data_IF_735998932622
#
_entry.id   IF_735998932622
#
_cell.length_a   1.000
_cell.length_b   1.000
_cell.length_c   1.000
_cell.angle_alpha   90.00
_cell.angle_beta   90.00
_cell.angle_gamma   90.00
#
_symmetry.space_group_name_H-M   'P 1'
#
loop_
_entity.id
_entity.type
_entity.pdbx_description
1 polymer ?
#
# COMPACT_ATOMS: atom_id res chain seq x y z
N UNK A 1 -23.44 -13.33 31.38
CA UNK A 1 -22.39 -12.46 31.19
C UNK A 1 -22.26 -13.14 29.73
N UNK A 2 -22.57 -11.81 29.39
CA UNK A 2 -22.54 -11.67 27.31
C UNK A 2 -22.44 -10.16 26.69
N UNK A 3 -21.13 -9.73 26.82
CA UNK A 3 -21.01 -8.34 25.77
C UNK A 3 -19.37 -8.80 24.98
N UNK A 4 -19.36 -9.03 23.75
CA UNK A 4 -18.47 -8.68 23.32
C UNK A 4 -18.02 -9.17 21.56
N UNK A 5 -19.58 -8.76 20.87
CA UNK A 5 -19.38 -9.02 19.61
C UNK A 5 -20.15 -8.31 18.69
N UNK A 6 -19.74 -7.38 18.86
CA UNK A 6 -20.35 -5.88 18.24
C UNK A 6 -19.22 -4.98 17.27
N UNK A 7 -18.05 -5.54 17.85
CA UNK A 7 -17.17 -4.57 17.42
C UNK A 7 -16.17 -4.61 16.31
N UNK A 8 -16.35 -6.20 15.77
CA UNK A 8 -15.77 -6.59 14.54
C UNK A 8 -16.49 -6.58 13.11
N UNK A 9 -18.46 -6.37 13.61
CA UNK A 9 -18.96 -5.92 12.42
C UNK A 9 -18.81 -4.06 12.15
N UNK A 10 -18.56 -3.31 12.86
CA UNK A 10 -18.47 -1.78 12.66
C UNK A 10 -17.02 -1.82 11.62
N UNK A 11 -16.33 -2.54 11.43
CA UNK A 11 -15.07 -2.01 10.59
C UNK A 11 -15.27 -2.52 9.18
N UNK A 12 -16.43 -3.20 8.79
CA UNK A 12 -16.92 -3.85 7.52
C UNK A 12 -18.16 -2.98 6.91
N UNK A 13 -18.83 -2.26 7.99
CA UNK A 13 -19.81 -1.03 7.70
C UNK A 13 -19.63 0.50 7.62
N UNK A 14 -18.53 0.41 7.08
CA UNK A 14 -17.98 1.45 6.45
C UNK A 14 -18.71 2.62 5.69
N UNK A 15 -19.52 3.59 5.94
CA UNK A 15 -19.98 4.37 4.26
C UNK A 15 -19.15 4.90 3.73
N UNK A 16 -18.88 4.06 2.59
CA UNK A 16 -18.14 5.03 1.66
C UNK A 16 -18.90 5.87 0.40
N UNK A 17 -18.93 6.89 0.87
CA UNK A 17 -19.34 7.99 -0.20
C UNK A 17 -18.86 8.54 -0.81
N UNK A 18 -19.27 7.73 -2.32
CA UNK A 18 -19.03 7.93 -3.93
C UNK A 18 -19.30 9.27 -4.90
N UNK A 19 -20.06 9.49 -3.77
CA UNK A 19 -20.92 10.92 -3.95
C UNK A 19 -20.31 12.10 -5.04
N UNK A 20 -18.64 12.52 -4.29
CA UNK A 20 -18.01 13.15 -4.72
C UNK A 20 -17.04 13.24 -6.04
N UNK A 21 -16.81 11.84 -6.28
CA UNK A 21 -15.77 11.18 -7.07
C UNK A 21 -15.88 11.33 -8.83
N UNK A 22 -15.74 11.87 -9.51
CA UNK A 22 -15.56 11.98 -10.96
C UNK A 22 -15.12 10.56 -11.70
N UNK A 23 -14.44 9.67 -10.98
CA UNK A 23 -14.10 8.46 -11.41
C UNK A 23 -15.46 7.29 -11.52
N UNK A 24 -17.00 7.73 -10.47
CA UNK A 24 -17.10 7.04 -10.13
C UNK A 24 -19.10 7.55 -10.38
N UNK A 25 -19.51 7.52 -11.60
CA UNK A 25 -20.90 8.25 -11.74
C UNK A 25 -21.75 7.84 -10.78
N UNK A 26 -22.86 8.04 -10.15
CA UNK A 26 -23.75 7.73 -8.94
C UNK A 26 -24.65 6.71 -9.82
N UNK A 27 -24.95 6.03 -9.00
CA UNK A 27 -25.61 4.77 -9.29
C UNK A 27 -24.90 3.81 -9.97
N UNK A 28 -23.67 4.31 -11.04
CA UNK A 28 -22.99 3.11 -11.65
C UNK A 28 -21.76 2.86 -10.72
N UNK A 29 -21.29 2.68 -9.70
CA UNK A 29 -20.21 2.35 -8.65
C UNK A 29 -19.44 1.17 -8.88
N UNK A 30 -19.87 0.05 -8.73
CA UNK A 30 -20.42 -1.14 -8.96
C UNK A 30 -19.84 -1.89 -10.55
N UNK A 31 -20.34 -0.90 -11.36
CA UNK A 31 -19.79 -1.35 -12.75
C UNK A 31 -19.02 -0.88 -13.53
N UNK A 32 -18.21 0.63 -12.65
CA UNK A 32 -17.35 1.02 -12.99
C UNK A 32 -16.25 0.45 -12.06
N UNK A 33 -16.00 -0.39 -10.81
CA UNK A 33 -15.30 -0.70 -10.36
C UNK A 33 -15.12 -2.19 -11.32
N UNK A 34 -16.11 -3.21 -11.53
CA UNK A 34 -15.84 -4.62 -12.54
C UNK A 34 -15.36 -3.93 -13.62
N UNK A 35 -15.77 -2.88 -14.30
CA UNK A 35 -14.72 -2.44 -15.86
C UNK A 35 -13.11 -2.27 -15.13
N UNK A 36 -12.71 -1.58 -13.86
CA UNK A 36 -11.32 -1.53 -13.43
C UNK A 36 -11.11 -2.32 -13.36
N UNK A 37 -11.51 -3.06 -12.63
CA UNK A 37 -10.80 -4.70 -12.31
C UNK A 37 -10.56 -5.20 -13.41
N UNK A 38 -11.23 -4.96 -14.22
CA UNK A 38 -10.68 -5.99 -15.71
C UNK A 38 -9.83 -5.32 -16.49
N UNK A 39 -10.10 -4.37 -16.62
CA UNK A 39 -8.74 -3.14 -17.75
C UNK A 39 -7.75 -2.73 -17.30
N UNK A 40 -7.89 -2.24 -15.76
CA UNK A 40 -6.32 -1.68 -15.28
C UNK A 40 -5.43 -2.91 -15.69
N UNK A 41 -5.66 -4.46 -14.73
CA UNK A 41 -4.38 -5.10 -15.15
C UNK A 41 -4.16 -5.21 -17.04
N UNK A 42 -5.05 -5.29 -16.92
CA UNK A 42 -4.86 -5.65 -18.88
C UNK A 42 -4.36 -4.71 -19.45
N UNK A 43 -4.27 -2.86 -19.28
CA UNK A 43 -3.58 -2.38 -19.53
C UNK A 43 -2.06 -2.12 -19.17
N UNK A 44 -1.66 -2.15 -17.84
CA UNK A 44 -0.62 -2.46 -17.05
C UNK A 44 0.36 -3.62 -17.62
N UNK A 45 -0.44 -4.83 -18.08
CA UNK A 45 0.10 -6.24 -18.83
C UNK A 45 1.04 -5.75 -19.65
N UNK A 46 0.04 -5.15 -20.78
CA UNK A 46 0.43 -4.41 -22.18
C UNK A 46 1.69 -3.27 -21.78
N UNK A 47 1.45 -2.56 -21.42
CA UNK A 47 2.93 -1.49 -21.00
C UNK A 47 4.02 -1.83 -20.90
N UNK A 48 3.19 -3.03 -19.55
CA UNK A 48 4.77 -3.51 -19.20
C UNK A 48 5.17 -4.47 -20.36
N UNK A 49 5.02 -5.13 -20.83
CA UNK A 49 4.94 -6.28 -22.39
C UNK A 49 5.92 -5.57 -23.19
N UNK A 50 5.50 -3.81 -23.26
CA UNK A 50 6.19 -3.12 -24.12
C UNK A 50 7.38 -2.06 -23.91
N UNK A 51 7.15 -1.72 -22.43
CA UNK A 51 8.48 -1.16 -21.80
C UNK A 51 9.25 -2.77 -21.48
N UNK A 52 9.19 -3.05 -20.76
CA UNK A 52 10.31 -4.08 -19.83
C UNK A 52 10.89 -5.64 -21.42
N UNK A 53 9.82 -5.85 -21.30
CA UNK A 53 10.12 -6.97 -22.36
C UNK A 53 10.47 -6.62 -23.50
N UNK A 54 9.60 -6.35 -24.31
CA UNK A 54 9.87 -5.28 -26.17
C UNK A 54 11.15 -4.39 -26.02
N UNK A 55 11.24 -3.81 -24.74
CA UNK A 55 12.25 -2.40 -24.62
C UNK A 55 12.31 -1.18 -25.86
N UNK A 56 10.78 -0.94 -25.77
CA UNK A 56 10.22 0.28 -26.55
C UNK A 56 10.06 0.02 -27.92
N UNK A 57 10.74 -1.34 -28.50
CA UNK A 57 10.61 -1.86 -30.16
C UNK A 57 9.30 -1.97 -30.69
N UNK A 58 8.49 -1.31 -30.91
CA UNK A 58 6.98 -1.33 -31.76
C UNK A 58 7.25 -2.79 -32.99
N UNK A 59 8.68 -3.11 -33.76
CA UNK A 59 8.36 -4.52 -34.09
C UNK A 59 8.22 -5.80 -33.19
N UNK A 60 9.12 -5.59 -32.49
CA UNK A 60 9.11 -6.79 -31.42
C UNK A 60 7.53 -7.09 -30.51
N UNK A 61 7.35 -5.74 -30.05
CA UNK A 61 5.76 -5.46 -29.49
C UNK A 61 4.92 -6.66 -29.84
N UNK A 62 4.59 -6.17 -31.70
CA UNK A 62 3.93 -6.74 -32.08
C UNK A 62 4.04 -7.98 -32.36
N UNK A 63 5.04 -8.37 -32.62
CA UNK A 63 5.45 -9.91 -32.54
C UNK A 63 5.30 -11.16 -31.47
N UNK A 64 5.55 -9.89 -30.14
CA UNK A 64 4.96 -10.96 -29.00
C UNK A 64 3.45 -10.77 -29.01
N UNK A 65 2.95 -9.12 -29.03
CA UNK A 65 1.37 -9.75 -28.59
C UNK A 65 0.84 -10.40 -29.24
N UNK A 66 1.34 -10.57 -30.76
CA UNK A 66 0.34 -11.89 -31.45
C UNK A 66 0.34 -13.28 -31.51
N UNK A 67 1.05 -13.74 -30.58
CA UNK A 67 1.82 -14.79 -30.12
C UNK A 67 1.16 -14.57 -28.62
N UNK A 68 1.23 -13.84 -27.93
CA UNK A 68 0.59 -13.99 -26.50
C UNK A 68 -1.03 -14.10 -26.43
N UNK A 69 -1.68 -14.87 -26.01
CA UNK A 69 -2.62 -14.43 -25.04
C UNK A 69 -3.40 -13.81 -24.56
N UNK A 70 -4.87 -13.06 -24.69
CA UNK A 70 -5.70 -12.45 -23.93
C UNK A 70 -5.27 -12.45 -22.32
N UNK A 71 -5.66 -13.81 -21.77
CA UNK A 71 -5.33 -13.96 -20.69
C UNK A 71 -4.15 -14.07 -19.42
N UNK A 72 -3.12 -14.21 -20.61
CA UNK A 72 -1.81 -14.18 -20.22
C UNK A 72 -1.24 -12.74 -20.05
N UNK A 73 -1.72 -11.81 -20.78
CA UNK A 73 -1.53 -10.24 -21.06
C UNK A 73 -2.06 -10.10 -19.74
N UNK A 74 -3.14 -10.40 -19.21
CA UNK A 74 -4.02 -9.43 -18.25
C UNK A 74 -3.80 -10.45 -17.19
N UNK A 75 -3.40 -11.60 -16.92
CA UNK A 75 -2.52 -12.31 -15.62
C UNK A 75 -1.39 -11.84 -15.22
N UNK A 76 -0.09 -11.52 -16.22
CA UNK A 76 0.76 -10.68 -15.74
C UNK A 76 0.63 -9.25 -15.81
N UNK A 77 -0.29 -8.44 -16.11
CA UNK A 77 -0.40 -7.05 -15.65
C UNK A 77 -0.96 -7.59 -14.01
N UNK A 78 -1.60 -8.73 -13.46
CA UNK A 78 -1.80 -8.60 -11.70
C UNK A 78 -0.57 -9.02 -11.36
N UNK A 79 0.53 -10.09 -11.98
CA UNK A 79 1.98 -9.49 -11.18
C UNK A 79 2.07 -8.05 -10.92
N UNK A 80 2.13 -7.32 -11.65
CA UNK A 80 3.35 -6.26 -11.79
C UNK A 80 1.95 -5.45 -10.80
N UNK A 81 0.88 -5.31 -10.58
CA UNK A 81 0.47 -4.84 -10.07
C UNK A 81 0.66 -5.41 -8.10
N UNK A 82 0.53 -6.46 -8.13
CA UNK A 82 1.00 -6.79 -6.96
C UNK A 82 1.89 -6.62 -6.39
N UNK A 83 2.79 -6.38 -7.06
CA UNK A 83 4.49 -5.83 -7.02
C UNK A 83 4.96 -4.88 -6.41
N UNK A 84 4.10 -3.77 -7.14
CA UNK A 84 4.06 -2.59 -6.67
C UNK A 84 3.22 -2.39 -5.25
N UNK A 85 2.05 -3.52 -5.38
CA UNK A 85 1.14 -3.17 -3.86
C UNK A 85 2.23 -3.80 -2.88
N UNK A 86 2.72 -4.71 -3.32
CA UNK A 86 4.14 -5.43 -1.90
C UNK A 86 5.24 -4.41 -1.59
N UNK A 87 5.75 -3.53 -2.78
CA UNK A 87 6.66 -3.21 -2.56
C UNK A 87 6.11 -1.83 -1.53
N UNK A 88 4.91 -1.27 -1.85
CA UNK A 88 4.45 0.02 -0.62
C UNK A 88 3.98 -0.26 0.58
N UNK A 89 3.24 -1.66 0.84
CA UNK A 89 2.96 -2.32 2.28
C UNK A 89 5.05 -2.58 2.50
N UNK A 90 5.86 -3.09 1.75
CA UNK A 90 7.28 -3.30 2.41
C UNK A 90 7.68 -1.62 3.26
N UNK A 91 7.40 -0.94 2.00
CA UNK A 91 7.81 0.66 2.59
C UNK A 91 7.39 1.20 3.83
N UNK A 92 5.82 0.85 3.33
CA UNK A 92 5.36 1.67 5.02
C UNK A 92 5.40 0.57 6.30
N UNK A 93 5.89 -0.33 6.04
CA UNK A 93 6.46 -1.37 7.39
C UNK A 93 7.78 -0.91 7.49
N UNK A 94 8.73 -0.69 6.72
CA UNK A 94 10.04 -0.11 7.02
C UNK A 94 10.04 1.49 7.53
N UNK A 95 9.50 2.13 7.10
CA UNK A 95 8.86 3.46 7.62
C UNK A 95 8.44 3.54 8.98
N UNK A 96 7.80 2.85 9.19
CA UNK A 96 7.26 2.31 10.79
C UNK A 96 8.23 1.69 11.76
N UNK A 97 8.97 0.78 11.59
CA UNK A 97 9.98 0.34 12.16
C UNK A 97 11.39 1.51 12.13
N UNK A 98 11.63 2.14 11.35
CA UNK A 98 12.33 3.46 11.58
C UNK A 98 12.09 4.42 12.16
N UNK A 99 10.99 4.98 11.88
CA UNK A 99 9.97 6.00 13.05
C UNK A 99 10.30 5.51 14.74
N UNK A 100 9.81 4.54 14.79
CA UNK A 100 9.61 3.68 16.10
C UNK A 100 11.03 3.78 16.53
N UNK A 101 11.69 3.88 15.85
CA UNK A 101 13.90 3.87 16.47
C UNK A 101 13.86 4.73 17.14
N UNK A 102 13.54 6.50 16.07
CA UNK A 102 14.21 7.74 16.21
C UNK A 102 13.41 8.29 17.80
N UNK A 103 11.68 7.67 17.77
CA UNK A 103 11.27 8.23 18.73
C UNK A 103 11.79 7.51 20.25
N UNK A 104 11.87 6.40 20.57
CA UNK A 104 12.67 5.61 21.31
C UNK A 104 13.84 6.25 22.30
N UNK A 105 14.46 6.85 21.12
CA UNK A 105 16.11 6.95 21.33
C UNK A 105 16.05 8.83 21.65
N UNK A 106 15.14 9.40 21.50
CA UNK A 106 14.33 11.03 21.99
C UNK A 106 14.33 10.71 23.04
N UNK A 107 13.29 10.18 23.56
CA UNK A 107 12.73 9.73 24.95
C UNK A 107 13.43 9.60 26.02
N UNK A 108 14.51 8.62 25.60
CA UNK A 108 15.74 8.19 26.56
C UNK A 108 16.51 9.35 27.15
N UNK A 109 17.19 10.68 26.06
CA UNK A 109 17.69 11.62 25.95
C UNK A 109 16.86 12.86 26.93
N UNK A 110 15.47 12.91 26.69
CA UNK A 110 14.94 13.64 27.32
C UNK A 110 14.95 13.41 28.88
N UNK A 111 14.54 11.74 29.47
CA UNK A 111 14.42 11.49 30.68
C UNK A 111 15.89 11.89 31.33
N UNK A 112 16.97 11.97 31.05
CA UNK A 112 18.65 12.00 31.55
C UNK A 112 18.73 13.43 31.78
N UNK A 113 17.64 14.59 30.96
CA UNK A 113 18.38 15.98 31.53
C UNK A 113 17.12 16.39 32.22
N UNK A 114 16.12 15.70 32.47
CA UNK A 114 15.18 16.06 33.80
C UNK A 114 15.49 15.21 35.25
N UNK A 115 16.44 14.69 35.06
CA UNK A 115 16.62 14.01 36.74
C UNK A 115 17.03 15.24 37.66
N UNK A 116 16.03 15.05 38.62
CA UNK A 116 16.25 16.42 39.98
C UNK A 116 17.55 16.68 40.12
N UNK A 117 17.80 17.23 40.42
CA UNK A 117 19.26 17.85 40.41
C UNK A 117 19.82 17.02 42.36
N UNK A 118 19.12 17.16 42.91
CA UNK A 118 18.80 16.45 44.55
C UNK A 118 19.27 14.95 44.34
N UNK A 119 18.94 14.11 43.05
CA UNK A 119 19.09 12.98 43.08
C UNK A 119 20.41 12.53 42.65
N UNK A 120 20.96 13.48 41.79
CA UNK A 120 22.64 13.63 41.62
C UNK A 120 23.42 13.84 42.24
N UNK A 121 22.95 14.82 43.44
CA UNK A 121 24.11 15.03 44.68
C UNK A 121 23.55 13.92 45.50
N UNK A 122 22.70 12.70 45.51
CA UNK A 122 23.20 11.73 46.37
C UNK A 122 23.95 11.09 46.27
N UNK A 123 24.08 10.41 44.79
CA UNK A 123 25.04 9.46 43.57
C UNK A 123 25.91 9.79 43.71
N UNK A 124 26.56 10.96 44.22
CA UNK A 124 27.76 11.28 44.21
C UNK A 124 28.61 11.50 45.73
N UNK A 125 27.98 11.12 46.66
CA UNK A 125 28.15 11.35 48.00
C UNK A 125 28.40 9.63 48.33
N UNK A 126 28.43 8.51 47.73
CA UNK A 126 28.91 7.09 48.07
C UNK A 126 29.81 6.84 47.38
#
# INVERSE_FOLDING_TARGET
MMLKQNRASQFFNQDVSWDQSIFFPKGYEKLFLLIYFIFLPYITGIIFIFTVIAGFRPTLFKLIISNHNFLLTWALGYEVLALIVLLLIFKSAYSFIFFKRDTIHNKHRHRRKNIPIDIKLRLKKT
#
